data_IF_596626953553
#
_entry.id   IF_596626953553
#
_cell.length_a   1.000
_cell.length_b   1.000
_cell.length_c   1.000
_cell.angle_alpha   90.00
_cell.angle_beta   90.00
_cell.angle_gamma   90.00
#
_symmetry.space_group_name_H-M   'P 1'
#
loop_
_entity.id
_entity.type
_entity.pdbx_description
1 polymer ?
#
# COMPACT_ATOMS: atom_id res chain seq x y z
N UNK A 1 18.44 -7.70 7.41
CA UNK A 1 16.94 -6.93 6.65
C UNK A 1 17.40 -5.50 6.55
N UNK A 2 17.73 -4.55 7.51
CA UNK A 2 18.31 -3.34 7.34
C UNK A 2 19.30 -3.06 6.35
N UNK A 3 20.22 -4.05 6.59
CA UNK A 3 21.40 -3.62 5.60
C UNK A 3 21.08 -3.65 3.90
N UNK A 4 19.86 -4.80 3.31
CA UNK A 4 19.45 -5.19 2.45
C UNK A 4 18.59 -3.99 1.59
N UNK A 5 17.81 -3.54 2.91
CA UNK A 5 18.13 -2.01 2.51
C UNK A 5 18.16 -1.11 1.97
N UNK A 6 19.15 -0.72 2.81
CA UNK A 6 20.46 0.20 2.84
C UNK A 6 20.67 0.09 1.39
N UNK A 7 21.40 -1.29 1.45
CA UNK A 7 22.50 -1.50 -0.01
C UNK A 7 21.17 -1.25 -1.62
N UNK A 8 19.83 -1.75 -1.23
CA UNK A 8 19.17 -0.85 -2.64
C UNK A 8 19.01 0.88 -2.79
N UNK A 9 19.14 1.45 -1.63
CA UNK A 9 19.24 2.93 -2.12
C UNK A 9 20.83 3.80 -2.45
N UNK A 10 21.48 2.82 -2.01
CA UNK A 10 23.33 2.88 -2.42
C UNK A 10 23.39 2.42 -3.58
N UNK A 11 23.12 0.81 -3.84
CA UNK A 11 23.48 0.38 -5.17
C UNK A 11 22.52 0.61 -6.21
N UNK A 12 21.03 0.99 -6.26
CA UNK A 12 20.29 0.34 -7.02
C UNK A 12 19.33 -0.98 -7.15
N UNK A 13 19.90 -1.84 -6.73
CA UNK A 13 20.05 -2.98 -6.58
C UNK A 13 20.12 -3.75 -5.14
N UNK A 14 19.48 -4.43 -4.74
CA UNK A 14 19.14 -5.35 -3.57
C UNK A 14 20.25 -5.84 -3.27
N UNK A 15 21.04 -5.67 -2.79
CA UNK A 15 22.70 -6.42 -2.09
C UNK A 15 22.26 -8.21 -2.02
N UNK A 16 23.12 -8.76 -2.77
CA UNK A 16 22.92 -10.33 -2.83
C UNK A 16 23.17 -10.73 -4.43
N UNK A 17 22.57 -9.86 -5.03
CA UNK A 17 23.14 -10.39 -6.66
C UNK A 17 23.74 -9.61 -7.57
N UNK A 18 25.20 -10.31 -7.59
CA UNK A 18 26.27 -10.21 -8.52
C UNK A 18 25.79 -9.78 -9.94
N UNK A 19 24.79 -10.69 -10.67
CA UNK A 19 24.23 -10.18 -11.90
C UNK A 19 23.44 -8.80 -12.33
N UNK A 20 22.93 -7.92 -11.05
CA UNK A 20 22.14 -6.98 -11.36
C UNK A 20 23.08 -6.07 -10.71
N UNK A 21 23.84 -6.55 -9.87
CA UNK A 21 25.04 -5.17 -10.13
C UNK A 21 26.09 -4.87 -11.29
N UNK A 22 26.34 -5.82 -11.64
CA UNK A 22 27.12 -6.38 -13.08
C UNK A 22 26.34 -5.77 -14.43
N UNK A 23 24.95 -5.98 -14.51
CA UNK A 23 24.05 -5.17 -15.31
C UNK A 23 23.74 -3.98 -15.06
N UNK A 24 23.64 -3.17 -13.61
CA UNK A 24 23.75 -1.63 -13.39
C UNK A 24 24.93 -0.80 -13.82
N UNK A 25 26.12 -2.24 -13.64
CA UNK A 25 27.49 -0.83 -14.74
C UNK A 25 27.29 -0.66 -15.84
N UNK A 26 26.97 -2.16 -16.86
CA UNK A 26 26.58 -1.71 -17.97
C UNK A 26 25.76 -0.75 -18.33
N UNK A 27 24.50 -0.69 -17.63
CA UNK A 27 23.76 0.52 -18.46
C UNK A 27 23.49 1.59 -17.83
N UNK A 28 24.95 1.78 -17.25
CA UNK A 28 25.70 3.28 -16.83
C UNK A 28 24.78 3.94 -15.80
N UNK A 29 24.04 3.38 -14.74
CA UNK A 29 24.00 3.45 -13.18
C UNK A 29 23.02 4.28 -13.55
N UNK A 30 21.63 4.10 -14.12
CA UNK A 30 20.67 5.25 -14.08
C UNK A 30 19.65 5.12 -13.05
N UNK A 31 20.24 6.16 -11.95
CA UNK A 31 19.16 6.03 -10.85
C UNK A 31 17.45 6.34 -11.43
N UNK A 32 16.99 5.69 -10.66
CA UNK A 32 15.58 5.93 -10.92
C UNK A 32 15.10 6.86 -11.06
N UNK A 33 14.13 7.31 -12.39
CA UNK A 33 13.74 8.77 -12.18
C UNK A 33 12.98 9.02 -10.92
N UNK A 34 12.32 8.23 -10.21
CA UNK A 34 11.50 8.30 -9.12
C UNK A 34 12.38 9.04 -7.92
N UNK A 35 13.90 9.32 -8.01
CA UNK A 35 14.98 9.53 -6.68
C UNK A 35 14.61 11.05 -7.17
N UNK A 36 14.26 11.49 -8.45
CA UNK A 36 14.72 12.85 -9.25
C UNK A 36 13.88 14.14 -8.17
N UNK A 37 12.83 13.23 -7.52
CA UNK A 37 11.37 14.50 -7.23
C UNK A 37 11.49 14.61 -5.83
N UNK A 38 11.93 15.63 -4.53
CA UNK A 38 11.75 15.15 -3.46
C UNK A 38 11.05 16.44 -3.15
N UNK A 39 9.61 16.17 -1.92
CA UNK A 39 9.71 17.54 -1.50
C UNK A 39 10.44 17.68 0.04
N UNK A 40 11.54 16.97 -0.05
CA UNK A 40 12.33 17.53 1.00
C UNK A 40 13.61 18.45 0.28
N UNK A 41 13.69 19.21 -0.71
CA UNK A 41 14.45 19.53 -1.40
C UNK A 41 15.68 18.72 -1.76
N UNK A 42 17.10 19.41 -1.46
CA UNK A 42 18.26 18.51 -2.08
C UNK A 42 18.40 17.15 -1.39
N UNK A 43 17.63 16.88 -0.15
CA UNK A 43 17.42 15.65 -0.10
C UNK A 43 16.24 14.64 -0.39
N UNK A 44 16.46 12.98 -0.43
CA UNK A 44 15.21 12.54 -0.59
C UNK A 44 14.94 11.69 0.72
N UNK A 45 13.73 12.20 1.04
CA UNK A 45 13.21 11.02 2.33
C UNK A 45 12.33 9.80 1.37
N UNK A 46 13.41 8.61 1.44
CA UNK A 46 13.06 7.54 1.52
C UNK A 46 11.72 7.23 2.43
N UNK A 47 10.52 6.76 2.23
CA UNK A 47 9.87 6.29 2.99
C UNK A 47 9.73 4.62 3.26
N UNK A 48 10.66 4.14 4.68
CA UNK A 48 10.59 2.80 5.09
C UNK A 48 9.93 2.04 4.67
N UNK A 49 8.48 1.56 4.01
CA UNK A 49 7.56 1.38 3.18
C UNK A 49 8.32 0.55 1.75
N UNK A 50 8.95 1.47 1.56
CA UNK A 50 9.79 1.51 0.04
C UNK A 50 10.46 0.29 -0.08
N UNK A 51 11.02 -0.60 1.11
CA UNK A 51 11.65 -1.73 0.50
C UNK A 51 11.03 -2.65 -0.40
N UNK A 52 11.83 -2.70 -1.26
CA UNK A 52 11.67 -3.48 -2.23
C UNK A 52 11.26 -5.21 -2.42
N UNK A 53 11.59 -5.47 -1.49
CA UNK A 53 11.47 -6.73 -1.10
C UNK A 53 10.22 -7.45 0.15
N UNK A 54 9.72 -6.61 0.63
CA UNK A 54 8.81 -6.49 1.88
C UNK A 54 7.37 -6.94 1.17
N UNK A 55 7.20 -6.24 -0.06
CA UNK A 55 6.15 -6.85 -0.46
C UNK A 55 5.81 -7.97 -1.13
N UNK A 56 6.90 -9.15 -1.10
CA UNK A 56 6.67 -10.41 -1.15
C UNK A 56 6.53 -11.42 -0.70
N UNK A 57 6.40 -12.89 -0.87
CA UNK A 57 6.68 -13.68 -0.08
C UNK A 57 7.38 -14.32 0.51
N UNK A 58 8.13 -14.38 0.72
CA UNK A 58 9.83 -14.90 0.86
C UNK A 58 10.14 -16.13 1.96
N UNK A 59 9.01 -16.87 2.77
CA UNK A 59 8.87 -17.70 3.52
C UNK A 59 9.57 -18.70 3.24
N UNK A 60 9.20 -18.96 1.58
CA UNK A 60 9.98 -20.18 1.35
C UNK A 60 11.79 -20.11 0.80
N UNK A 61 12.08 -18.97 0.91
CA UNK A 61 13.62 -18.98 0.56
C UNK A 61 14.40 -19.16 1.84
N UNK A 62 13.58 -19.05 2.65
CA UNK A 62 14.63 -19.60 3.94
C UNK A 62 14.07 -21.00 4.54
N UNK A 63 13.38 -21.84 4.07
CA UNK A 63 13.62 -23.03 4.25
C UNK A 63 14.36 -24.27 4.43
N UNK A 64 15.56 -23.71 3.66
CA UNK A 64 16.76 -24.70 4.14
C UNK A 64 17.28 -24.11 5.34
N UNK A 65 17.28 -25.16 6.03
CA UNK A 65 18.32 -24.85 7.71
C UNK A 65 20.01 -24.50 7.30
N UNK A 66 20.40 -25.33 6.11
CA UNK A 66 22.11 -25.80 6.18
C UNK A 66 22.64 -24.11 4.72
N UNK A 67 21.54 -23.39 4.65
CA UNK A 67 22.08 -22.61 3.72
C UNK A 67 22.78 -21.44 4.42
N UNK A 68 24.09 -20.85 4.08
CA UNK A 68 24.60 -19.33 3.80
C UNK A 68 23.83 -18.39 4.00
N UNK A 69 23.93 -17.57 4.92
CA UNK A 69 22.87 -16.42 5.06
C UNK A 69 23.45 -15.71 3.58
N UNK A 70 24.32 -15.91 2.58
CA UNK A 70 24.26 -15.14 1.67
C UNK A 70 23.80 -16.10 0.76
N UNK A 71 23.49 -17.00 0.43
CA UNK A 71 22.41 -18.05 -0.42
C UNK A 71 20.62 -18.11 0.16
N UNK A 72 20.54 -17.50 1.28
CA UNK A 72 19.73 -17.26 1.75
C UNK A 72 19.04 -15.50 1.30
N UNK A 73 20.11 -14.63 1.22
CA UNK A 73 19.59 -13.64 0.53
C UNK A 73 19.63 -13.66 -0.97
N UNK A 74 20.74 -14.42 -1.70
CA UNK A 74 20.09 -14.60 -3.12
C UNK A 74 18.99 -15.17 -3.32
N UNK A 75 18.96 -16.32 -2.48
CA UNK A 75 17.24 -17.00 -2.93
C UNK A 75 16.19 -16.12 -2.81
N UNK A 76 15.70 -14.97 -1.30
CA UNK A 76 14.49 -14.03 -0.74
C UNK A 76 14.71 -13.16 -2.77
N UNK A 77 16.07 -12.95 -3.21
CA UNK A 77 15.75 -11.73 -4.10
C UNK A 77 15.18 -12.57 -5.38
N UNK A 78 15.97 -13.61 -5.83
CA UNK A 78 15.44 -14.28 -6.69
C UNK A 78 14.22 -14.95 -6.69
N UNK A 79 13.87 -15.68 -5.49
CA UNK A 79 12.05 -15.22 -5.04
C UNK A 79 11.07 -14.24 -5.42
N UNK A 80 11.58 -12.90 -4.95
CA UNK A 80 11.26 -11.82 -5.16
C UNK A 80 10.84 -11.58 -6.64
N UNK A 81 12.05 -11.70 -7.51
CA UNK A 81 11.87 -11.36 -8.86
C UNK A 81 10.94 -12.32 -9.42
N UNK A 82 11.29 -13.74 -9.32
CA UNK A 82 10.44 -14.43 -9.70
C UNK A 82 8.73 -14.07 -9.43
N UNK A 83 8.11 -13.59 -8.22
CA UNK A 83 7.11 -13.52 -7.88
C UNK A 83 6.63 -12.41 -8.97
N UNK A 84 7.63 -11.14 -8.64
CA UNK A 84 7.02 -9.83 -9.59
C UNK A 84 6.76 -10.12 -10.94
N UNK A 85 7.54 -11.39 -12.01
CA UNK A 85 7.29 -11.22 -13.17
C UNK A 85 5.47 -12.27 -13.14
N UNK A 86 5.80 -12.71 -12.16
CA UNK A 86 4.59 -13.69 -12.87
C UNK A 86 3.29 -12.62 -12.35
N UNK A 87 3.36 -12.39 -11.33
CA UNK A 87 2.20 -11.04 -10.91
C UNK A 87 1.92 -10.00 -12.02
N UNK A 88 3.52 -9.47 -12.58
CA UNK A 88 3.23 -8.80 -14.06
C UNK A 88 2.61 -9.19 -15.11
N UNK A 89 2.47 -10.52 -15.36
CA UNK A 89 2.49 -11.13 -16.33
C UNK A 89 0.64 -11.58 -16.20
N UNK A 90 0.41 -11.78 -15.33
CA UNK A 90 -1.11 -12.05 -14.77
C UNK A 90 -2.12 -10.90 -14.74
N UNK A 91 -1.36 -9.60 -13.94
CA UNK A 91 -1.91 -8.36 -13.99
C UNK A 91 -2.12 -8.01 -15.65
N UNK A 92 -1.15 -8.00 -16.87
CA UNK A 92 -1.22 -7.34 -18.23
C UNK A 92 -2.13 -8.64 -19.08
N UNK A 93 -2.45 -10.11 -18.42
CA UNK A 93 -2.96 -10.65 -19.20
C UNK A 93 -4.90 -9.59 -18.60
N UNK A 94 -5.77 -9.27 -17.51
CA UNK A 94 -6.45 -9.08 -16.86
C UNK A 94 -6.36 -7.76 -17.59
N UNK A 95 -5.99 -6.68 -17.71
CA UNK A 95 -5.49 -5.55 -18.43
C UNK A 95 -5.69 -5.60 -19.87
N UNK A 96 -5.23 -6.90 -20.38
CA UNK A 96 -5.69 -7.10 -22.39
C UNK A 96 -7.19 -7.33 -22.07
N UNK A 97 -8.11 -8.92 -21.03
CA UNK A 97 -8.56 -8.73 -21.27
C UNK A 97 -10.22 -7.58 -20.63
N UNK A 98 -9.43 -6.55 -20.27
CA UNK A 98 -10.45 -5.68 -20.06
C UNK A 98 -11.04 -5.65 -18.50
N UNK A 99 -10.63 -6.73 -17.92
CA UNK A 99 -11.36 -6.84 -16.91
C UNK A 99 -11.02 -6.28 -15.33
N UNK A 100 -10.49 -5.44 -15.41
CA UNK A 100 -9.86 -4.44 -14.31
C UNK A 100 -9.61 -2.74 -15.15
N UNK A 101 -10.88 -2.40 -13.79
CA UNK A 101 -11.13 -0.75 -13.97
C UNK A 101 -10.65 -0.06 -12.86
N UNK A 102 -9.46 0.65 -12.88
CA UNK A 102 -8.85 1.79 -11.89
C UNK A 102 -9.33 2.98 -11.72
N UNK A 103 -9.91 3.16 -10.50
CA UNK A 103 -10.75 4.59 -10.26
C UNK A 103 -9.96 4.88 -9.09
N UNK A 104 -8.91 6.47 -9.03
CA UNK A 104 -8.28 7.07 -8.16
C UNK A 104 -9.05 8.01 -7.75
N UNK A 105 -9.32 8.13 -6.23
CA UNK A 105 -9.32 9.54 -5.71
C UNK A 105 -8.33 9.72 -4.60
N UNK A 106 -7.79 11.22 -5.01
CA UNK A 106 -7.11 12.25 -3.74
C UNK A 106 -7.78 12.98 -3.23
N UNK A 107 -7.97 12.78 -1.67
CA UNK A 107 -8.58 13.81 -0.55
C UNK A 107 -8.51 12.96 0.62
N UNK A 108 -9.54 13.41 1.33
CA UNK A 108 -10.12 12.59 3.12
C UNK A 108 -10.62 11.27 2.68
N UNK A 109 -10.10 10.25 3.56
CA UNK A 109 -10.51 8.95 3.34
C UNK A 109 -11.24 8.70 3.86
N UNK A 110 -11.73 9.58 5.00
CA UNK A 110 -13.15 9.22 6.14
C UNK A 110 -14.09 9.70 4.85
N UNK A 111 -14.07 10.65 4.82
CA UNK A 111 -15.16 11.49 3.82
C UNK A 111 -15.32 10.84 2.57
N UNK A 112 -14.31 10.20 2.03
CA UNK A 112 -14.47 9.43 1.04
C UNK A 112 -15.40 8.23 0.98
N UNK A 113 -15.14 7.54 2.24
CA UNK A 113 -16.32 6.38 3.05
C UNK A 113 -17.39 6.89 2.96
N UNK A 114 -17.75 8.02 3.87
CA UNK A 114 -19.12 8.44 4.44
C UNK A 114 -19.77 8.92 2.84
N UNK A 115 -19.05 9.57 2.00
CA UNK A 115 -19.80 9.63 0.72
C UNK A 115 -20.21 8.54 -0.15
N UNK A 116 -19.48 7.84 -0.38
CA UNK A 116 -20.10 6.11 -0.52
C UNK A 116 -21.18 5.60 0.07
N UNK A 117 -21.04 5.73 1.81
CA UNK A 117 -22.02 5.52 2.33
C UNK A 117 -23.86 6.27 2.11
N UNK A 118 -23.06 7.44 1.44
CA UNK A 118 -24.38 8.39 1.18
C UNK A 118 -25.02 7.60 0.18
N UNK A 119 -24.11 7.21 -1.02
CA UNK A 119 -24.78 6.74 -2.59
C UNK A 119 -25.52 5.53 -2.34
N UNK A 120 -25.09 4.54 -0.95
CA UNK A 120 -25.66 3.50 -1.28
C UNK A 120 -26.64 3.81 -0.31
N UNK A 121 -26.93 4.45 0.54
CA UNK A 121 -28.12 4.70 1.00
C UNK A 121 -28.64 5.77 1.11
N UNK A 122 -29.26 6.32 -0.24
CA UNK A 122 -30.00 8.04 -0.39
C UNK A 122 -30.83 7.80 1.39
N UNK A 123 -31.68 7.27 1.52
CA UNK A 123 -32.95 7.65 2.40
C UNK A 123 -32.37 8.12 3.64
N UNK A 124 -30.84 7.21 4.01
CA UNK A 124 -30.23 7.76 5.64
C UNK A 124 -29.42 8.71 4.96
N UNK A 125 -28.76 9.80 4.83
CA UNK A 125 -27.70 10.44 5.05
C UNK A 125 -26.97 10.47 6.07
N UNK A 126 -26.10 9.54 6.55
CA UNK A 126 -25.83 9.95 7.97
C UNK A 126 -24.17 10.19 7.47
N UNK A 127 -24.35 11.15 6.77
CA UNK A 127 -23.37 12.35 6.40
C UNK A 127 -22.96 13.40 6.71
N UNK A 128 -24.05 14.12 7.37
CA UNK A 128 -23.78 15.80 7.91
C UNK A 128 -22.62 16.05 9.17
N UNK A 129 -21.99 14.95 9.24
CA UNK A 129 -21.05 14.89 10.64
C UNK A 129 -19.70 15.39 9.93
N UNK A 130 -19.51 14.57 8.63
CA UNK A 130 -18.14 15.16 7.72
C UNK A 130 -18.32 16.29 7.06
N UNK A 131 -19.06 16.58 6.35
CA UNK A 131 -19.64 17.64 5.50
C UNK A 131 -19.36 18.76 6.45
N UNK A 132 -19.06 19.09 7.62
CA UNK A 132 -18.79 20.07 8.10
C UNK A 132 -16.90 20.59 7.85
N UNK A 133 -16.87 21.05 6.87
CA UNK A 133 -15.68 22.11 6.75
C UNK A 133 -16.09 23.63 7.29
N UNK A 134 -16.16 23.92 8.70
CA UNK A 134 -16.92 24.66 8.83
C UNK A 134 -16.06 26.37 9.01
N UNK A 135 -14.91 26.06 8.38
CA UNK A 135 -13.99 27.61 7.43
C UNK A 135 -12.19 26.97 7.95
N UNK A 136 -11.30 27.47 7.35
CA UNK A 136 -11.37 28.40 6.09
C UNK A 136 -10.49 27.89 5.12
N UNK A 137 -10.89 28.30 3.26
CA UNK A 137 -10.06 27.46 2.51
C UNK A 137 -11.05 26.11 2.05
N UNK A 138 -12.30 26.21 2.40
CA UNK A 138 -13.21 24.39 1.79
C UNK A 138 -13.16 24.04 0.93
N UNK A 139 -13.12 22.74 0.73
CA UNK A 139 -13.31 22.15 -0.40
C UNK A 139 -14.66 21.72 -0.44
N UNK A 140 -15.44 21.64 -1.34
CA UNK A 140 -16.47 20.79 -1.91
C UNK A 140 -16.27 21.00 -3.65
N UNK A 141 -16.23 19.43 -4.07
CA UNK A 141 -17.17 18.58 -3.95
C UNK A 141 -16.42 17.17 -3.61
N UNK A 142 -17.41 15.87 -3.78
CA UNK A 142 -17.78 14.59 -4.14
C UNK A 142 -19.08 14.51 -5.10
N UNK A 143 -18.68 14.49 -5.75
CA UNK A 143 -19.89 14.40 -6.88
C UNK A 143 -20.01 13.33 -7.78
N UNK A 144 -20.87 11.86 -7.80
CA UNK A 144 -20.19 10.77 -8.51
C UNK A 144 -20.46 10.11 -9.47
N UNK A 145 -21.06 11.27 -10.25
CA UNK A 145 -22.38 11.42 -11.49
C UNK A 145 -22.35 10.80 -12.26
N UNK A 146 -21.39 10.16 -12.78
CA UNK A 146 -21.25 9.11 -14.23
C UNK A 146 -21.07 8.01 -14.06
N UNK A 147 -21.55 7.31 -13.53
CA UNK A 147 -21.58 5.22 -13.44
C UNK A 147 -22.43 4.81 -14.47
N UNK A 148 -22.08 5.99 -15.84
CA UNK A 148 -22.73 5.43 -17.34
C UNK A 148 -22.51 4.19 -18.15
N UNK A 149 -22.56 3.26 -17.34
CA UNK A 149 -22.81 1.87 -17.85
C UNK A 149 -22.79 0.79 -17.22
N UNK A 150 -23.88 0.54 -16.50
CA UNK A 150 -23.88 -0.51 -15.16
C UNK A 150 -23.75 -0.71 -13.77
N UNK A 151 -24.74 -0.42 -13.40
CA UNK A 151 -24.73 -0.95 -11.92
C UNK A 151 -23.80 -0.94 -10.55
N UNK A 152 -24.09 -0.54 -9.42
CA UNK A 152 -24.23 -1.34 -8.12
C UNK A 152 -22.59 -1.41 -7.87
N UNK A 153 -21.36 -0.26 -7.72
CA UNK A 153 -20.57 0.01 -6.67
C UNK A 153 -21.34 0.12 -5.57
N UNK A 154 -22.44 -0.44 -4.82
CA UNK A 154 -22.72 -0.43 -3.58
C UNK A 154 -22.19 -0.97 -2.40
N UNK A 155 -21.17 -1.92 -2.70
CA UNK A 155 -20.46 -2.60 -1.67
C UNK A 155 -19.30 -3.38 -2.05
N UNK A 156 -18.07 -3.25 -1.29
CA UNK A 156 -16.72 -4.25 -1.57
C UNK A 156 -16.86 -5.39 -0.92
N UNK A 157 -16.52 -6.70 -1.56
CA UNK A 157 -15.62 -7.58 -0.84
C UNK A 157 -14.43 -7.62 -0.29
N UNK A 158 -13.49 -6.85 -0.59
CA UNK A 158 -12.13 -6.17 -0.23
C UNK A 158 -11.94 -5.21 -0.04
N UNK A 159 -11.58 -4.49 1.22
CA UNK A 159 -11.52 -3.22 1.73
C UNK A 159 -9.75 -3.59 2.17
N UNK A 160 -8.46 -2.71 1.52
CA UNK A 160 -7.90 -2.48 2.19
C UNK A 160 -7.41 -0.98 2.62
N UNK A 161 -7.24 -0.99 3.67
CA UNK A 161 -6.89 1.01 4.28
C UNK A 161 -5.76 0.60 4.50
N UNK A 162 -4.68 -0.22 3.97
CA UNK A 162 -2.76 0.33 4.27
C UNK A 162 -2.64 0.56 6.16
N UNK A 163 -2.01 1.53 6.00
CA UNK A 163 -1.57 1.89 7.19
C UNK A 163 -2.53 3.18 7.63
N UNK A 164 -3.80 3.54 7.46
CA UNK A 164 -4.79 4.39 7.89
C UNK A 164 -5.17 4.25 9.00
N UNK A 165 -4.52 2.89 9.49
CA UNK A 165 -5.29 3.30 11.22
C UNK A 165 -4.35 3.99 12.16
N UNK A 166 -2.63 4.24 11.83
CA UNK A 166 -2.10 4.95 12.26
C UNK A 166 -2.73 6.30 12.25
N UNK A 167 -2.63 7.35 11.01
CA UNK A 167 -3.23 8.58 11.30
C UNK A 167 -4.55 8.61 11.87
N UNK A 168 -5.76 7.95 11.27
CA UNK A 168 -6.81 7.96 11.32
C UNK A 168 -7.17 7.52 13.00
N UNK A 169 -6.90 6.83 13.14
CA UNK A 169 -7.40 5.92 14.09
C UNK A 169 -8.64 4.72 14.03
N UNK A 170 -8.13 3.88 14.21
CA UNK A 170 -9.09 2.37 13.90
C UNK A 170 -10.53 2.03 14.33
N UNK A 171 -11.15 3.19 15.58
CA UNK A 171 -12.35 3.72 16.10
C UNK A 171 -13.17 4.49 15.06
N UNK A 172 -12.32 5.42 14.45
CA UNK A 172 -12.91 6.64 13.25
C UNK A 172 -13.11 5.57 11.94
N UNK A 173 -11.95 4.71 11.43
CA UNK A 173 -11.94 4.08 10.59
C UNK A 173 -13.23 2.47 10.14
N UNK A 174 -13.28 1.99 11.35
CA UNK A 174 -14.76 0.85 11.38
C UNK A 174 -15.78 1.11 11.06
N UNK A 175 -16.50 2.86 11.71
CA UNK A 175 -17.53 2.90 11.40
C UNK A 175 -17.94 3.78 9.84
N UNK A 176 -16.84 4.21 9.41
CA UNK A 176 -16.56 4.74 7.84
C UNK A 176 -16.59 3.28 6.91
N UNK A 177 -16.17 2.23 6.93
CA UNK A 177 -15.55 1.32 6.04
C UNK A 177 -16.45 0.29 6.46
N UNK A 178 -17.16 -0.46 7.41
CA UNK A 178 -17.81 -1.04 7.84
C UNK A 178 -19.35 -1.73 6.93
N UNK A 179 -19.77 -0.05 7.40
CA UNK A 179 -21.00 -0.19 5.93
C UNK A 179 -20.38 -0.40 4.39
N UNK A 180 -19.41 -0.26 3.82
CA UNK A 180 -19.18 -0.23 2.58
C UNK A 180 -18.40 -1.00 2.27
N UNK A 181 -18.75 -2.70 3.15
CA UNK A 181 -18.49 -4.16 2.73
C UNK A 181 -19.66 -4.87 2.40
N UNK A 182 -19.47 -5.62 1.63
CA UNK A 182 -20.61 -6.55 0.89
C UNK A 182 -20.51 -7.71 2.14
N UNK A 183 -22.17 -8.12 2.05
CA UNK A 183 -23.37 -8.83 3.26
C UNK A 183 -22.95 -9.99 2.59
N UNK A 184 -21.37 -10.77 2.50
CA UNK A 184 -21.22 -12.13 2.49
C UNK A 184 -20.31 -12.70 3.79
N UNK A 185 -19.83 -13.26 3.73
CA UNK A 185 -19.15 -14.24 4.61
C UNK A 185 -18.11 -14.00 4.12
N UNK A 186 -17.10 -13.70 3.14
CA UNK A 186 -15.96 -14.11 2.43
C UNK A 186 -15.81 -12.35 2.41
N UNK A 187 -16.57 -11.55 2.80
CA UNK A 187 -16.02 -10.14 2.63
C UNK A 187 -15.15 -9.76 4.02
N UNK A 188 -13.77 -9.04 3.67
CA UNK A 188 -12.80 -8.86 4.31
C UNK A 188 -12.15 -7.34 4.10
N UNK A 189 -11.50 -6.55 5.58
CA UNK A 189 -11.07 -5.56 5.68
C UNK A 189 -9.60 -5.59 6.19
N UNK A 190 -8.68 -5.29 5.62
CA UNK A 190 -7.29 -5.70 5.55
C UNK A 190 -7.44 -4.13 6.08
N UNK A 191 -6.49 -4.33 7.39
CA UNK A 191 -5.47 -2.78 7.91
C UNK A 191 -3.81 -3.31 8.64
N UNK A 192 -3.40 -2.32 8.56
CA UNK A 192 -2.00 -2.35 8.80
C UNK A 192 -1.97 -1.05 9.88
N UNK A 193 -1.27 -1.44 11.02
CA UNK A 193 -0.22 0.09 11.83
C UNK A 193 1.21 -0.29 11.61
N UNK A 194 1.62 0.96 11.54
CA UNK A 194 3.35 0.97 11.38
C UNK A 194 3.65 1.57 12.83
N UNK A 195 2.85 2.24 13.58
CA UNK A 195 3.48 2.80 14.48
C UNK A 195 3.43 2.25 15.95
N UNK A 196 4.41 1.69 16.25
CA UNK A 196 4.21 1.55 18.07
C UNK A 196 3.82 2.47 18.73
N UNK A 197 2.54 2.74 19.34
CA UNK A 197 1.99 3.51 19.98
C UNK A 197 2.29 2.90 21.47
N UNK A 198 2.70 1.51 21.89
CA UNK A 198 3.29 1.71 22.96
C UNK A 198 5.18 1.29 23.00
N UNK A 199 5.63 2.08 24.09
CA UNK A 199 7.20 1.85 24.17
C UNK A 199 7.33 0.34 24.22
N UNK A 200 8.22 0.01 24.13
CA UNK A 200 8.50 -1.77 24.15
C UNK A 200 7.92 -2.08 25.81
N UNK A 201 7.39 -2.91 26.20
CA UNK A 201 7.46 -3.34 27.45
C UNK A 201 8.39 -3.34 28.05
N UNK A 202 9.14 -3.53 27.30
CA UNK A 202 10.64 -4.17 28.20
C UNK A 202 11.03 -2.55 28.43
N UNK A 203 11.07 -1.49 27.71
CA UNK A 203 11.46 -0.04 28.08
C UNK A 203 10.30 0.62 29.27
N UNK A 204 9.59 -0.01 29.60
CA UNK A 204 8.25 0.40 30.46
C UNK A 204 8.79 0.01 31.74
N UNK A 205 9.23 -1.20 32.07
CA UNK A 205 9.89 -1.89 33.05
C UNK A 205 11.07 -1.48 33.10
N UNK A 206 12.06 -0.31 32.63
CA UNK A 206 13.45 -0.43 33.00
C UNK A 206 13.06 1.26 33.92
N UNK A 207 12.42 1.54 34.60
CA UNK A 207 11.96 2.40 35.47
C UNK A 207 11.45 2.23 36.84
#
# INVERSE_FOLDING_TARGET
MIDAFCGFWEYGVIGGNSQDAEGLARDGHRVNPSMAISSTGDTFAVAHSSDPILGFNLASAFDNDNATEQERKESAVLLAKSQFRERCMAFGGKVREKAILIRVYCGDALRFCYELQGLRNPENPRTNILRLYASAWRSTPIVLDNFDTSRDINAFDIIDTNNLADPLGILNLLPAISPLLSRKATSTMFTETLSKYTKDPADIISH
#
